data_IF_504267654183
#
_entry.id   IF_504267654183
#
_cell.length_a   1.000
_cell.length_b   1.000
_cell.length_c   1.000
_cell.angle_alpha   90.00
_cell.angle_beta   90.00
_cell.angle_gamma   90.00
#
_symmetry.space_group_name_H-M   'P 1'
#
loop_
_entity.id
_entity.type
_entity.pdbx_description
1 polymer ?
#
# COMPACT_ATOMS: atom_id res chain seq x y z
N UNK A 1 0.59 -10.27 4.49
CA UNK A 1 0.78 -10.79 3.14
C UNK A 1 2.36 -9.99 2.79
N UNK A 2 2.28 -11.25 2.16
CA UNK A 2 4.21 -11.46 1.68
C UNK A 2 4.24 -11.07 0.06
N UNK A 3 5.19 -10.54 -0.20
CA UNK A 3 5.35 -10.75 -1.40
C UNK A 3 6.06 -11.70 -2.17
N UNK A 4 6.04 -11.82 -3.78
CA UNK A 4 6.29 -12.96 -4.12
C UNK A 4 7.62 -12.32 -5.25
N UNK A 5 8.62 -13.02 -5.53
CA UNK A 5 9.31 -12.47 -6.25
C UNK A 5 9.42 -12.48 -7.88
N UNK A 6 8.91 -11.51 -8.41
CA UNK A 6 8.88 -10.94 -10.07
C UNK A 6 9.60 -11.76 -10.82
N UNK A 7 10.45 -12.58 -10.36
CA UNK A 7 11.36 -13.30 -11.06
C UNK A 7 11.54 -15.27 -11.13
N UNK A 8 11.31 -15.18 -9.90
CA UNK A 8 11.09 -16.51 -9.51
C UNK A 8 10.17 -17.12 -9.00
N UNK A 9 8.76 -16.22 -8.46
CA UNK A 9 7.70 -16.78 -7.53
C UNK A 9 7.97 -17.22 -6.30
N UNK A 10 8.94 -17.14 -5.95
CA UNK A 10 9.64 -17.44 -4.69
C UNK A 10 9.21 -16.40 -3.38
N UNK A 11 8.58 -16.27 -2.41
CA UNK A 11 8.03 -15.44 -0.88
C UNK A 11 9.72 -14.48 -0.89
N UNK A 12 9.38 -13.48 -0.56
CA UNK A 12 10.66 -12.13 -0.40
C UNK A 12 10.41 -12.17 0.93
N UNK A 13 11.22 -12.34 1.33
CA UNK A 13 11.63 -11.92 3.11
C UNK A 13 12.39 -10.46 3.47
N UNK A 14 11.83 -9.59 4.01
CA UNK A 14 12.85 -8.47 4.30
C UNK A 14 13.93 -8.13 5.78
N UNK A 15 15.25 -8.18 5.13
CA UNK A 15 16.22 -8.02 5.42
C UNK A 15 16.89 -6.38 5.63
N UNK A 16 16.85 -5.74 6.72
CA UNK A 16 16.87 -4.50 7.14
C UNK A 16 16.13 -3.93 6.02
N UNK A 17 16.75 -3.38 4.65
CA UNK A 17 16.10 -2.72 3.69
C UNK A 17 16.28 -3.33 2.16
N UNK A 18 16.75 -4.48 2.20
CA UNK A 18 16.45 -5.28 0.95
C UNK A 18 15.06 -6.18 1.16
N UNK A 19 14.39 -6.60 0.13
CA UNK A 19 13.61 -7.64 0.30
C UNK A 19 14.25 -8.81 -0.83
N UNK A 20 14.58 -10.07 -0.27
CA UNK A 20 15.40 -11.37 -0.82
C UNK A 20 14.52 -12.45 -0.96
N UNK A 21 14.92 -13.22 -1.92
CA UNK A 21 14.05 -14.78 -1.97
C UNK A 21 15.09 -15.60 -1.74
N UNK A 22 14.68 -16.83 -1.90
CA UNK A 22 15.58 -17.88 -1.39
C UNK A 22 16.45 -18.29 -2.79
N UNK A 23 15.94 -17.79 -4.04
CA UNK A 23 17.02 -17.85 -5.15
C UNK A 23 18.08 -16.66 -5.29
N UNK A 24 18.26 -15.75 -3.81
CA UNK A 24 19.21 -14.69 -4.25
C UNK A 24 18.91 -13.46 -5.21
N UNK A 25 17.76 -13.35 -5.34
CA UNK A 25 17.25 -11.85 -5.95
C UNK A 25 16.91 -11.32 -4.98
N UNK A 26 16.97 -9.66 -5.24
CA UNK A 26 17.24 -8.79 -4.32
C UNK A 26 17.11 -7.15 -4.50
N UNK A 27 16.29 -6.89 -3.75
CA UNK A 27 15.47 -5.59 -4.16
C UNK A 27 15.46 -4.71 -3.24
N UNK A 28 15.70 -3.44 -3.45
CA UNK A 28 16.33 -2.47 -2.63
C UNK A 28 15.12 -1.79 -1.87
N UNK A 29 14.67 -1.38 -0.70
CA UNK A 29 13.71 -0.53 -0.45
C UNK A 29 14.23 1.35 -0.56
N UNK A 30 13.40 1.50 -1.10
CA UNK A 30 14.09 2.84 -1.50
C UNK A 30 13.72 3.81 -0.41
N UNK A 31 14.33 5.19 -0.04
CA UNK A 31 13.99 5.84 0.88
C UNK A 31 13.04 6.53 1.53
N UNK A 32 12.58 6.28 0.82
CA UNK A 32 10.53 6.48 1.31
C UNK A 32 9.99 5.46 1.27
N UNK A 33 10.80 4.42 1.56
CA UNK A 33 9.55 3.16 2.49
C UNK A 33 9.11 2.14 1.18
N UNK A 34 8.81 2.58 -0.13
CA UNK A 34 8.73 1.71 -1.16
C UNK A 34 9.89 0.65 -1.68
N UNK A 35 9.18 -0.75 -1.98
CA UNK A 35 9.97 -1.51 -3.18
C UNK A 35 10.08 -1.53 -4.45
N UNK A 36 10.47 -1.45 -5.35
CA UNK A 36 10.35 -1.39 -7.00
C UNK A 36 10.39 -3.22 -7.50
N UNK A 37 8.99 -3.67 -7.59
CA UNK A 37 9.50 -5.19 -7.87
C UNK A 37 9.32 -5.12 -9.53
N UNK A 38 8.90 -4.30 -10.04
CA UNK A 38 9.16 -4.16 -11.57
C UNK A 38 10.33 -4.75 -12.52
N UNK A 39 10.73 -5.70 -13.05
CA UNK A 39 11.64 -5.94 -13.52
C UNK A 39 12.14 -4.97 -14.35
N UNK A 40 13.46 -4.56 -14.89
CA UNK A 40 13.85 -3.39 -15.87
C UNK A 40 13.34 -4.16 -17.37
N UNK A 41 13.09 -5.41 -17.34
CA UNK A 41 13.41 -6.08 -18.66
C UNK A 41 11.82 -5.98 -19.14
N UNK A 42 11.06 -5.46 -18.54
CA UNK A 42 9.47 -6.03 -18.11
C UNK A 42 9.12 -4.38 -18.60
N UNK A 43 9.75 -3.61 -18.64
CA UNK A 43 9.53 -1.94 -18.72
C UNK A 43 9.45 -1.88 -20.39
N UNK A 44 7.58 -1.56 -20.77
CA UNK A 44 7.55 -1.47 -21.79
C UNK A 44 7.75 0.06 -22.74
N UNK A 45 8.06 1.24 -21.68
CA UNK A 45 8.29 2.81 -21.97
C UNK A 45 9.38 2.98 -21.10
N UNK A 46 10.08 3.90 -21.80
CA UNK A 46 11.42 4.16 -20.87
C UNK A 46 10.76 5.38 -19.19
N UNK A 47 9.93 6.18 -20.01
CA UNK A 47 8.89 6.83 -19.02
C UNK A 47 7.38 6.33 -19.39
N UNK A 48 8.04 5.47 -18.20
CA UNK A 48 6.36 4.92 -17.75
C UNK A 48 5.32 5.83 -16.55
N UNK A 49 4.40 6.08 -17.03
CA UNK A 49 3.15 6.87 -15.79
C UNK A 49 3.39 8.80 -16.16
N UNK A 50 2.60 9.22 -15.09
CA UNK A 50 3.18 11.05 -15.46
C UNK A 50 4.56 11.36 -15.01
N UNK A 51 4.97 12.34 -15.88
CA UNK A 51 6.23 13.04 -15.33
C UNK A 51 6.53 13.93 -14.35
N UNK A 52 7.83 14.19 -14.21
CA UNK A 52 7.56 14.56 -12.18
C UNK A 52 7.28 15.74 -12.49
N UNK A 53 6.29 16.86 -13.28
CA UNK A 53 5.87 18.23 -13.27
C UNK A 53 4.37 17.75 -12.94
N UNK A 54 3.44 16.81 -13.58
CA UNK A 54 2.40 15.82 -13.24
C UNK A 54 2.15 15.26 -12.32
N UNK A 55 2.74 14.81 -11.71
CA UNK A 55 3.44 14.24 -10.20
C UNK A 55 3.24 15.49 -9.12
N UNK A 56 3.84 16.81 -9.16
CA UNK A 56 4.03 17.12 -8.35
C UNK A 56 2.60 18.48 -8.27
N UNK A 57 2.35 18.53 -9.52
CA UNK A 57 0.87 19.30 -9.86
C UNK A 57 -0.12 18.43 -8.93
N UNK A 58 -0.29 17.50 -9.54
CA UNK A 58 -1.34 16.30 -8.44
C UNK A 58 -1.14 16.29 -7.28
N UNK A 59 0.23 16.36 -6.52
CA UNK A 59 0.54 16.05 -5.41
C UNK A 59 -0.31 17.81 -4.70
N UNK A 60 -0.09 18.90 -5.52
CA UNK A 60 -0.20 19.92 -4.44
C UNK A 60 -1.67 19.93 -5.14
N UNK A 61 -2.55 19.37 -5.90
CA UNK A 61 -4.22 19.33 -5.55
C UNK A 61 -4.80 19.02 -4.97
N UNK A 62 -4.18 17.64 -4.17
CA UNK A 62 -4.81 16.51 -3.34
C UNK A 62 -4.65 17.39 -1.95
N UNK A 63 -3.03 17.30 -1.91
CA UNK A 63 -2.80 18.73 -1.12
C UNK A 63 -3.86 19.99 -0.95
N UNK A 64 -4.25 20.44 -1.61
CA UNK A 64 -5.73 21.91 -1.32
C UNK A 64 -6.54 21.13 -0.82
N UNK A 65 -6.92 19.90 -0.34
CA UNK A 65 -7.89 19.41 0.01
C UNK A 65 -9.24 19.31 -0.62
N UNK A 66 -9.28 19.36 -1.99
CA UNK A 66 -10.31 19.16 -2.79
C UNK A 66 -11.13 17.75 -2.99
N UNK A 67 -10.09 16.75 -2.42
CA UNK A 67 -10.77 15.65 -2.36
C UNK A 67 -10.98 14.97 -1.26
N UNK A 68 -10.62 15.37 -0.47
CA UNK A 68 -10.65 15.42 0.93
C UNK A 68 -11.99 14.60 1.80
N UNK A 69 -12.93 15.10 1.26
CA UNK A 69 -14.26 14.87 2.19
C UNK A 69 -14.75 13.49 1.08
N UNK A 70 -14.14 13.57 -0.11
CA UNK A 70 -14.20 11.69 -0.69
C UNK A 70 -13.35 11.08 0.02
N UNK A 71 -11.76 11.16 0.39
CA UNK A 71 -10.70 9.97 1.27
C UNK A 71 -12.04 10.08 2.72
N UNK A 72 -12.65 11.10 2.91
CA UNK A 72 -12.54 10.86 4.04
C UNK A 72 -13.73 9.52 4.17
N UNK A 73 -14.83 10.01 3.65
CA UNK A 73 -16.03 9.38 2.91
C UNK A 73 -15.64 7.71 3.15
N UNK A 74 -15.09 7.26 2.04
CA UNK A 74 -14.09 5.93 1.60
C UNK A 74 -13.81 5.32 3.06
N UNK A 75 -12.91 6.58 3.61
CA UNK A 75 -12.27 5.72 5.12
C UNK A 75 -13.59 5.50 5.82
N UNK A 76 -14.74 5.81 6.25
CA UNK A 76 -15.73 5.79 7.01
C UNK A 76 -16.00 4.45 6.72
N UNK A 77 -16.70 4.44 5.32
CA UNK A 77 -16.67 3.19 4.78
C UNK A 77 -15.92 1.91 5.17
N UNK A 78 -14.73 2.13 4.96
CA UNK A 78 -14.16 0.99 4.97
C UNK A 78 -13.64 0.45 6.17
N UNK A 79 -13.64 1.41 7.37
CA UNK A 79 -13.97 1.49 9.16
C UNK A 79 -15.17 0.50 9.62
N UNK A 80 -16.44 0.81 9.17
CA UNK A 80 -17.41 -0.07 8.77
C UNK A 80 -17.99 -1.02 8.78
N UNK A 81 -17.20 -1.34 6.90
CA UNK A 81 -17.32 -2.92 6.47
C UNK A 81 -16.08 -4.11 7.52
N UNK A 82 -15.02 -3.15 7.98
CA UNK A 82 -14.08 -3.87 8.50
C UNK A 82 -14.30 -4.66 9.90
N UNK A 83 -15.55 -3.18 10.72
CA UNK A 83 -15.85 -3.67 12.08
C UNK A 83 -17.37 -4.45 11.67
N UNK A 84 -17.68 -4.72 11.14
CA UNK A 84 -18.84 -5.59 10.89
C UNK A 84 -18.36 -6.99 10.42
N UNK A 85 -17.28 -7.09 9.55
CA UNK A 85 -16.69 -8.54 9.44
C UNK A 85 -15.80 -9.27 10.77
N UNK A 86 -15.10 -8.17 11.99
CA UNK A 86 -15.00 -8.95 13.23
C UNK A 86 -15.85 -9.37 14.29
N UNK A 87 -17.38 -8.89 13.93
CA UNK A 87 -18.53 -8.97 15.20
C UNK A 87 -18.53 -10.80 14.48
N UNK A 88 -18.42 -10.97 13.13
CA UNK A 88 -19.19 -12.45 12.37
C UNK A 88 -18.76 -13.47 12.55
N UNK A 89 -17.24 -12.83 12.87
CA UNK A 89 -16.50 -14.65 13.18
C UNK A 89 -16.03 -15.03 14.89
N UNK A 90 -16.46 -14.35 15.14
CA UNK A 90 -16.40 -14.76 17.33
C UNK A 90 -15.14 -14.51 17.49
N UNK A 91 -13.86 -14.55 16.64
CA UNK A 91 -12.59 -14.48 16.68
C UNK A 91 -12.16 -13.73 17.31
N UNK A 92 -11.06 -13.57 18.49
CA UNK A 92 -10.63 -12.43 19.26
C UNK A 92 -9.85 -11.58 18.26
N UNK A 93 -8.93 -11.99 17.29
CA UNK A 93 -8.03 -11.52 16.77
C UNK A 93 -8.38 -11.59 15.22
N UNK A 94 -9.09 -11.09 14.45
CA UNK A 94 -8.38 -10.89 12.66
C UNK A 94 -7.50 -9.87 12.05
N UNK A 95 -6.58 -10.39 11.93
CA UNK A 95 -5.57 -9.26 11.25
C UNK A 95 -6.34 -9.68 9.63
N UNK A 96 -7.04 -8.16 9.38
CA UNK A 96 -7.17 -7.74 8.47
C UNK A 96 -6.25 -6.75 7.42
N UNK A 97 -6.26 -7.33 6.17
CA UNK A 97 -5.36 -6.74 5.12
C UNK A 97 -6.05 -5.67 4.28
N UNK A 98 -5.67 -4.73 3.65
CA UNK A 98 -6.19 -4.28 2.70
C UNK A 98 -5.13 -3.13 1.80
N UNK A 99 -5.68 -3.57 0.33
CA UNK A 99 -4.95 -3.29 -0.71
C UNK A 99 -5.30 -2.12 -1.60
N UNK A 100 -4.68 -1.38 -1.65
CA UNK A 100 -5.17 -0.05 -3.00
C UNK A 100 -4.09 -0.06 -4.23
N UNK A 101 -5.34 -0.29 -4.93
CA UNK A 101 -4.64 -0.90 -6.07
C UNK A 101 -4.58 0.71 -6.99
N UNK A 102 -3.23 1.05 -7.58
CA UNK A 102 -3.22 2.24 -7.64
C UNK A 102 -3.22 3.57 -7.15
N UNK A 103 -2.27 3.04 -6.05
CA UNK A 103 -2.32 3.94 -4.89
C UNK A 103 -1.64 5.34 -5.68
N UNK A 104 -0.77 5.20 -6.29
CA UNK A 104 -0.35 6.71 -6.61
C UNK A 104 0.98 6.77 -5.61
N UNK A 105 1.17 7.86 -5.22
CA UNK A 105 2.11 8.30 -4.22
C UNK A 105 1.81 8.36 -2.55
N UNK A 106 0.25 7.42 -2.99
CA UNK A 106 0.13 6.89 -1.30
C UNK A 106 -0.90 7.85 -0.52
N UNK A 107 -1.68 9.04 -1.39
CA UNK A 107 -1.92 10.05 -0.73
C UNK A 107 -3.57 9.45 0.07
N UNK A 108 -4.41 8.40 -0.41
CA UNK A 108 -5.29 7.77 0.36
C UNK A 108 -4.94 6.66 1.11
N UNK A 109 -3.98 5.45 0.28
CA UNK A 109 -3.42 4.50 1.52
C UNK A 109 -2.55 5.17 2.85
N UNK A 110 -1.86 6.36 2.46
CA UNK A 110 -1.28 6.77 3.71
C UNK A 110 -2.15 7.61 4.95
N UNK A 111 -3.61 7.81 4.67
CA UNK A 111 -4.50 8.24 5.35
C UNK A 111 -5.62 7.42 6.00
N UNK A 112 -5.95 6.37 5.43
CA UNK A 112 -6.09 4.82 5.47
C UNK A 112 -5.33 4.23 6.75
N UNK A 113 -4.44 4.23 6.18
CA UNK A 113 -3.28 3.46 6.91
C UNK A 113 -3.36 4.19 8.75
N UNK A 114 -3.46 5.60 8.88
CA UNK A 114 -3.23 6.31 9.99
C UNK A 114 -4.86 5.84 10.63
N UNK A 115 -5.96 5.76 9.63
CA UNK A 115 -7.12 5.77 10.52
C UNK A 115 -7.45 4.56 11.32
N UNK A 116 -6.95 3.41 10.34
CA UNK A 116 -6.85 2.07 10.69
C UNK A 116 -6.63 1.61 12.16
N UNK A 117 -5.05 1.96 12.05
CA UNK A 117 -4.24 1.99 13.08
C UNK A 117 -4.63 2.23 13.99
N UNK A 118 -5.45 3.18 14.30
CA UNK A 118 -5.69 4.05 16.00
C UNK A 118 -7.67 3.29 16.47
N UNK A 119 -7.72 2.33 15.49
CA UNK A 119 -9.38 2.09 16.23
C UNK A 119 -8.67 0.45 16.82
N UNK A 120 -8.89 0.88 17.95
CA UNK A 120 -8.91 -0.70 18.88
C UNK A 120 -9.39 -1.92 18.38
N UNK A 121 -10.17 -1.78 17.75
CA UNK A 121 -10.81 -3.05 16.87
C UNK A 121 -9.90 -4.02 15.70
N UNK A 122 -9.20 -3.03 15.39
CA UNK A 122 -8.46 -2.94 13.96
C UNK A 122 -6.90 -2.67 14.17
N UNK A 123 -6.05 -2.72 15.16
CA UNK A 123 -5.11 -2.88 15.38
C UNK A 123 -4.09 -3.64 14.93
N UNK A 124 -5.11 -4.50 14.13
CA UNK A 124 -3.91 -5.60 13.28
C UNK A 124 -3.71 -5.30 11.61
N UNK A 125 -5.01 -4.35 11.06
CA UNK A 125 -4.92 -4.20 9.91
C UNK A 125 -3.43 -3.56 9.14
N UNK A 126 -3.81 -4.36 8.39
CA UNK A 126 -1.90 -3.97 7.57
C UNK A 126 -2.49 -3.21 6.23
N UNK A 127 -2.26 -2.18 5.72
CA UNK A 127 -2.16 -1.39 4.56
C UNK A 127 -1.27 -1.53 3.89
N UNK A 128 -1.86 -1.87 2.34
CA UNK A 128 -0.30 -1.72 1.29
C UNK A 128 -0.84 -1.41 0.20
N UNK A 129 -0.42 -0.40 -0.44
CA UNK A 129 -0.34 0.60 -1.34
C UNK A 129 0.22 -0.45 -2.65
N UNK A 130 -0.14 -0.71 -4.11
CA UNK A 130 0.55 -0.80 -4.96
C UNK A 130 0.13 0.00 -6.22
#
# INVERSE_FOLDING_TARGET
>A
MSYLCPLCQQPLFLKERIYKCTNNHQFDVAKEGYVNLLPVQHKRSKDPGDNKEMMQARRQFLNGGHYQPMRDAVCDLLTGLLAEHTMVEGKSQTYSQLLDIGCGEGYYTSHFAKALSHTKAQSGTKVVGL
#
